data_IF_078158058296
#
_entry.id   IF_078158058296
#
_cell.length_a   1.000
_cell.length_b   1.000
_cell.length_c   1.000
_cell.angle_alpha   90.00
_cell.angle_beta   90.00
_cell.angle_gamma   90.00
#
_symmetry.space_group_name_H-M   'P 1'
#
loop_
_entity.id
_entity.type
_entity.pdbx_description
1 polymer ?
#
# COMPACT_ATOMS: atom_id res chain seq x y z
N UNK A 1 -9.85 6.57 21.36
CA UNK A 1 -9.17 8.08 20.68
C UNK A 1 -10.54 8.23 19.46
N UNK A 2 -10.22 9.04 19.27
CA UNK A 2 -11.26 9.62 18.31
C UNK A 2 -10.54 8.96 17.30
N UNK A 3 -11.82 8.99 16.40
CA UNK A 3 -11.40 7.93 15.55
C UNK A 3 -11.48 8.42 13.83
N UNK A 4 -10.31 8.81 13.26
CA UNK A 4 -10.04 9.29 11.95
C UNK A 4 -10.53 9.41 10.79
N UNK A 5 -11.22 10.04 9.95
CA UNK A 5 -11.63 9.63 8.66
C UNK A 5 -10.56 9.80 7.38
N UNK A 6 -10.03 7.99 6.66
CA UNK A 6 -9.20 8.71 5.80
C UNK A 6 -9.33 9.45 4.29
N UNK A 7 -9.42 10.27 4.05
CA UNK A 7 -9.71 10.85 2.24
C UNK A 7 -8.90 10.45 1.28
N UNK A 8 -9.40 9.57 0.63
CA UNK A 8 -9.00 9.22 -0.50
C UNK A 8 -8.91 10.50 -1.50
N UNK A 9 -8.03 11.21 -1.97
CA UNK A 9 -7.81 12.28 -3.12
C UNK A 9 -7.20 11.77 -4.79
N UNK A 10 -6.31 10.48 -4.61
CA UNK A 10 -6.08 10.56 -5.84
C UNK A 10 -6.83 8.64 -5.61
N UNK A 11 -7.41 8.46 -7.21
CA UNK A 11 -7.99 7.10 -7.56
C UNK A 11 -7.39 6.09 -7.34
N UNK A 12 -6.29 6.16 -7.97
CA UNK A 12 -5.74 4.99 -7.91
C UNK A 12 -4.64 4.52 -6.73
N UNK A 13 -4.88 5.21 -5.30
CA UNK A 13 -4.88 4.77 -3.68
C UNK A 13 -5.73 3.91 -3.51
N UNK A 14 -7.09 3.53 -4.76
CA UNK A 14 -8.33 2.63 -4.12
C UNK A 14 -7.32 1.11 -4.96
N UNK A 15 -6.42 0.73 -5.42
CA UNK A 15 -5.97 -0.42 -5.63
C UNK A 15 -5.38 -0.84 -4.75
N UNK A 16 -4.34 -0.75 -3.38
CA UNK A 16 -3.86 -1.19 -2.45
C UNK A 16 -5.23 -1.19 -1.59
N UNK A 17 -5.85 -0.44 -1.51
CA UNK A 17 -6.90 -0.47 -0.18
C UNK A 17 -8.03 -1.73 -0.80
N UNK A 18 -8.55 -1.69 -1.86
CA UNK A 18 -9.43 -3.01 -2.02
C UNK A 18 -8.35 -4.30 -1.98
N UNK A 19 -7.37 -4.19 -2.39
CA UNK A 19 -6.27 -6.09 -2.29
C UNK A 19 -6.25 -6.04 -1.09
N UNK A 20 -6.47 -5.25 0.33
CA UNK A 20 -5.84 -5.26 1.48
C UNK A 20 -7.51 -5.32 2.26
N UNK A 21 -8.77 -5.14 1.76
CA UNK A 21 -10.03 -5.28 2.13
C UNK A 21 -10.60 -7.08 1.61
N UNK A 22 -9.72 -7.11 0.56
CA UNK A 22 -10.18 -8.43 -0.50
C UNK A 22 -9.89 -9.57 0.39
N UNK A 23 -8.71 -9.31 1.00
CA UNK A 23 -8.11 -10.30 2.09
C UNK A 23 -8.94 -10.70 3.45
N UNK A 24 -9.19 -11.49 4.03
CA UNK A 24 -9.33 -11.99 5.53
C UNK A 24 -8.63 -11.53 6.29
N UNK A 25 -7.24 -11.79 5.88
CA UNK A 25 -5.99 -11.85 6.71
C UNK A 25 -6.17 -10.33 7.19
N UNK A 26 -5.68 -9.58 5.96
CA UNK A 26 -5.31 -7.80 6.27
C UNK A 26 -6.01 -7.23 6.97
N UNK A 27 -7.74 -7.83 6.66
CA UNK A 27 -8.92 -6.61 7.44
C UNK A 27 -8.67 -7.47 8.45
N UNK A 28 -8.25 -8.48 9.25
CA UNK A 28 -8.15 -9.10 10.60
C UNK A 28 -7.14 -8.45 11.48
N UNK A 29 -5.69 -8.07 10.81
CA UNK A 29 -4.72 -7.40 11.10
C UNK A 29 -4.97 -6.07 11.53
N UNK A 30 -5.98 -5.39 10.35
CA UNK A 30 -6.69 -3.86 10.41
C UNK A 30 -7.45 -4.02 11.39
N UNK A 31 -8.43 -4.92 11.62
CA UNK A 31 -9.06 -4.35 13.28
C UNK A 31 -8.41 -4.84 14.50
N UNK A 32 -7.72 -5.58 14.39
CA UNK A 32 -6.70 -5.54 15.67
C UNK A 32 -6.14 -4.46 16.12
N UNK A 33 -5.37 -4.05 14.98
CA UNK A 33 -4.79 -2.78 15.04
C UNK A 33 -5.74 -1.02 15.29
N UNK A 34 -7.05 -1.66 15.13
CA UNK A 34 -8.05 -0.50 15.26
C UNK A 34 -8.20 -0.35 16.74
N UNK A 35 -7.91 -1.14 17.47
CA UNK A 35 -8.35 -1.76 18.95
C UNK A 35 -7.13 -0.95 20.08
N UNK A 36 -6.19 -1.59 19.79
CA UNK A 36 -5.27 -1.24 20.26
C UNK A 36 -3.76 -1.12 19.48
N UNK A 37 -2.71 -0.65 20.37
CA UNK A 37 -1.01 -0.75 20.11
C UNK A 37 -0.45 -2.08 19.70
N UNK A 38 0.03 -2.85 18.97
CA UNK A 38 0.39 -4.17 19.15
C UNK A 38 2.27 -4.08 18.11
N UNK A 39 2.62 -5.10 18.82
CA UNK A 39 3.99 -4.92 17.73
C UNK A 39 3.86 -5.98 16.95
N UNK A 40 4.71 -6.53 16.24
CA UNK A 40 4.90 -7.76 15.17
C UNK A 40 4.37 -8.80 15.69
N UNK A 41 5.19 -9.42 16.46
CA UNK A 41 4.87 -10.37 17.69
C UNK A 41 4.28 -10.73 18.19
N UNK A 42 3.40 -10.09 18.88
CA UNK A 42 1.93 -9.73 19.12
C UNK A 42 1.00 -10.14 18.39
N UNK A 43 0.48 -9.38 16.83
CA UNK A 43 0.22 -9.72 15.70
C UNK A 43 0.48 -11.27 15.46
N UNK A 44 1.99 -11.57 15.40
CA UNK A 44 1.73 -12.73 14.80
C UNK A 44 1.12 -14.16 15.98
N UNK A 45 1.55 -13.86 16.95
CA UNK A 45 0.51 -14.43 18.44
C UNK A 45 -0.69 -14.64 18.05
N UNK A 46 -1.42 -13.58 17.95
CA UNK A 46 -2.64 -13.37 17.90
C UNK A 46 -3.83 -13.99 17.13
N UNK A 47 -2.81 -14.07 15.56
CA UNK A 47 -2.97 -14.50 14.17
C UNK A 47 -2.68 -15.86 13.91
N UNK A 48 -1.91 -16.09 14.49
CA UNK A 48 -1.00 -17.73 14.14
C UNK A 48 -0.76 -17.82 12.86
N UNK A 49 -0.23 -16.44 12.29
CA UNK A 49 0.54 -16.55 10.74
C UNK A 49 1.42 -15.36 11.29
N UNK A 50 2.14 -15.34 10.58
CA UNK A 50 3.29 -14.18 10.00
C UNK A 50 2.65 -13.33 9.48
N UNK A 51 2.60 -11.77 10.25
CA UNK A 51 1.74 -10.55 9.74
C UNK A 51 2.41 -9.44 8.79
N UNK A 52 3.82 -9.80 8.34
CA UNK A 52 4.61 -8.79 7.81
C UNK A 52 4.21 -8.40 6.52
N UNK A 53 3.40 -9.09 5.97
CA UNK A 53 2.75 -8.83 4.62
C UNK A 53 1.35 -8.08 5.09
N UNK A 54 0.93 -8.51 5.76
CA UNK A 54 -0.21 -7.67 6.17
C UNK A 54 -0.15 -6.24 6.65
N UNK A 55 1.28 -5.83 7.41
CA UNK A 55 1.43 -4.30 8.07
C UNK A 55 2.07 -3.61 7.22
N UNK A 56 2.92 -4.29 6.05
CA UNK A 56 3.01 -3.59 4.97
C UNK A 56 2.37 -3.49 3.76
N UNK A 57 1.18 -3.47 3.35
CA UNK A 57 0.30 -3.52 3.09
C UNK A 57 -0.53 -2.16 3.40
N UNK A 58 -0.53 -2.25 4.49
CA UNK A 58 -1.53 -1.58 5.35
C UNK A 58 -0.63 -0.17 5.69
N UNK A 59 0.59 -0.21 5.92
CA UNK A 59 1.36 1.23 5.92
C UNK A 59 1.46 1.59 4.17
N UNK A 60 1.65 1.09 3.21
CA UNK A 60 1.42 1.41 2.23
C UNK A 60 0.23 2.32 1.98
N UNK A 61 -0.99 2.12 2.46
CA UNK A 61 -2.51 2.39 2.27
C UNK A 61 -2.27 3.47 3.13
N UNK A 62 -1.44 4.06 4.56
CA UNK A 62 -1.38 4.69 5.32
C UNK A 62 -2.60 4.90 5.92
N UNK A 63 -2.49 3.49 6.91
CA UNK A 63 -3.39 3.32 7.31
C UNK A 63 -3.34 2.87 8.74
N UNK A 64 -1.87 2.64 8.84
CA UNK A 64 -1.04 2.10 10.04
C UNK A 64 -0.20 3.53 10.63
N UNK A 65 -0.24 4.14 11.93
CA UNK A 65 0.47 5.09 12.73
C UNK A 65 1.77 3.45 13.32
N UNK A 66 2.85 4.20 13.44
CA UNK A 66 4.24 3.37 14.04
C UNK A 66 4.61 4.24 15.15
N UNK A 67 5.13 3.69 16.36
CA UNK A 67 6.20 4.41 17.54
C UNK A 67 7.06 3.00 17.45
N UNK A 68 8.65 3.48 18.57
CA UNK A 68 9.11 2.71 19.18
C UNK A 68 8.69 2.74 20.43
N UNK A 69 8.71 1.24 20.97
CA UNK A 69 8.42 0.78 22.44
C UNK A 69 9.25 0.22 23.27
N UNK A 70 10.09 0.98 24.39
CA UNK A 70 10.59 0.31 24.98
C UNK A 70 10.45 -0.83 25.77
N UNK A 71 10.95 -2.12 25.47
CA UNK A 71 10.52 -3.03 26.53
C UNK A 71 11.67 -3.23 28.26
N UNK A 72 11.32 -4.09 28.35
CA UNK A 72 11.94 -3.75 30.00
C UNK A 72 13.85 -3.42 29.74
N UNK A 73 14.07 -2.67 30.59
CA UNK A 73 15.33 -2.25 30.59
C UNK A 73 16.36 -3.42 30.07
N UNK A 74 17.23 -3.43 29.08
CA UNK A 74 18.06 -4.22 28.65
C UNK A 74 17.32 -5.00 27.48
N UNK A 75 16.19 -4.63 27.14
CA UNK A 75 15.87 -5.87 25.82
C UNK A 75 15.47 -4.61 25.19
N UNK A 76 15.67 -5.27 23.28
CA UNK A 76 16.13 -4.38 22.37
C UNK A 76 14.37 -3.73 22.25
N UNK A 77 14.49 -2.32 21.67
CA UNK A 77 13.30 -1.29 21.54
C UNK A 77 12.43 -2.29 20.30
N UNK A 78 11.17 -2.48 20.77
CA UNK A 78 10.15 -3.01 19.25
C UNK A 78 9.04 -2.08 18.76
N UNK A 79 9.09 -2.29 17.30
CA UNK A 79 8.05 -1.45 16.80
C UNK A 79 6.71 -1.70 16.76
N UNK A 80 6.02 -0.92 17.34
CA UNK A 80 4.33 -0.84 17.27
C UNK A 80 3.45 -0.20 16.51
N UNK A 81 2.13 -0.61 15.86
CA UNK A 81 1.61 -0.31 15.12
C UNK A 81 0.47 0.08 15.83
N UNK A 82 -0.93 0.95 15.25
CA UNK A 82 -1.86 0.93 15.49
C UNK A 82 -2.55 1.93 14.32
N UNK A 83 -3.91 1.74 13.98
CA UNK A 83 -4.96 2.27 12.97
C UNK A 83 -5.59 3.65 13.82
N UNK A 84 -5.46 4.94 13.60
CA UNK A 84 -6.58 5.57 14.43
C UNK A 84 -7.67 5.86 13.25
N UNK A 85 -8.11 5.03 11.91
CA UNK A 85 -8.93 5.01 10.87
C UNK A 85 -9.90 4.09 11.18
N UNK A 86 -11.50 4.80 10.98
CA UNK A 86 -12.58 3.61 10.89
C UNK A 86 -13.65 4.51 9.97
N UNK A 87 -13.25 5.39 9.00
CA UNK A 87 -13.90 5.64 8.15
C UNK A 87 -12.96 6.20 7.27
N UNK A 88 -13.60 5.81 5.32
CA UNK A 88 -12.88 6.53 4.54
C UNK A 88 -14.15 7.24 3.93
N UNK A 89 -13.66 8.18 3.21
CA UNK A 89 -13.91 9.65 2.19
C UNK A 89 -13.40 9.22 0.76
N UNK A 90 -14.27 9.03 -0.37
CA UNK A 90 -13.46 8.97 -1.45
C UNK A 90 -13.50 10.54 -2.12
N UNK A 91 -12.33 11.06 -2.11
CA UNK A 91 -12.52 12.44 -2.79
C UNK A 91 -12.25 12.87 -4.34
N UNK A 92 -12.30 12.26 -5.31
CA UNK A 92 -12.04 12.07 -6.51
C UNK A 92 -13.38 12.47 -7.46
N UNK A 93 -12.76 12.80 -8.71
CA UNK A 93 -13.64 12.17 -9.73
C UNK A 93 -12.95 11.91 -11.03
N UNK A 94 -13.36 10.36 -11.57
CA UNK A 94 -12.61 9.72 -12.65
C UNK A 94 -14.11 9.50 -14.17
N UNK A 95 -12.96 8.95 -15.49
CA UNK A 95 -13.74 8.59 -16.00
C UNK A 95 -14.14 7.12 -15.39
N UNK A 96 -15.51 6.98 -16.13
CA UNK A 96 -15.77 4.99 -16.35
C UNK A 96 -14.65 4.62 -16.68
N UNK A 97 -13.77 4.52 -17.52
CA UNK A 97 -12.57 3.81 -17.80
C UNK A 97 -11.16 4.11 -17.25
N UNK A 98 -11.46 5.53 -16.23
CA UNK A 98 -9.84 4.60 -15.49
C UNK A 98 -11.10 3.91 -14.10
N UNK A 99 -12.07 4.32 -13.70
CA UNK A 99 -12.90 3.00 -12.66
C UNK A 99 -13.12 1.65 -13.33
N UNK A 100 -13.11 1.42 -14.46
CA UNK A 100 -12.54 -0.06 -14.89
C UNK A 100 -10.94 -0.57 -14.81
N UNK A 101 -10.31 0.58 -14.95
CA UNK A 101 -9.06 0.10 -15.26
C UNK A 101 -8.66 0.04 -13.35
N UNK A 102 -8.90 0.58 -12.51
CA UNK A 102 -8.58 0.85 -11.28
C UNK A 102 -9.20 -0.70 -10.87
N UNK A 103 -10.44 -0.75 -11.11
CA UNK A 103 -10.97 -2.50 -10.66
C UNK A 103 -10.41 -3.50 -11.23
N UNK A 104 -10.32 -3.47 -12.44
CA UNK A 104 -9.57 -4.55 -13.58
C UNK A 104 -8.05 -4.88 -12.87
N UNK A 105 -7.14 -3.82 -12.96
CA UNK A 105 -6.07 -3.80 -12.09
C UNK A 105 -5.92 -4.68 -10.65
N UNK A 106 -7.01 -4.15 -9.49
CA UNK A 106 -7.02 -4.77 -8.43
C UNK A 106 -7.56 -6.27 -8.39
N UNK A 107 -7.75 -6.69 -8.99
CA UNK A 107 -8.80 -8.09 -9.43
C UNK A 107 -8.17 -9.12 -10.08
N UNK A 108 -7.57 -8.70 -11.07
CA UNK A 108 -6.29 -9.61 -11.81
C UNK A 108 -5.06 -10.17 -10.82
N UNK A 109 -5.18 -11.19 -11.28
CA UNK A 109 -3.98 -11.87 -10.50
C UNK A 109 -2.58 -11.71 -10.76
N UNK A 110 -1.58 -12.26 -9.66
CA UNK A 110 0.08 -11.15 -9.92
C UNK A 110 0.55 -11.60 -10.91
N UNK A 111 0.20 -12.85 -11.37
CA UNK A 111 1.48 -13.81 -12.38
C UNK A 111 0.57 -12.76 -13.48
N UNK A 112 -0.46 -12.61 -13.86
CA UNK A 112 -0.84 -11.60 -15.56
C UNK A 112 -0.10 -10.04 -15.50
N UNK A 113 0.13 -9.84 -14.15
CA UNK A 113 0.75 -8.58 -14.39
C UNK A 113 2.43 -7.95 -13.71
N UNK A 114 2.90 -9.55 -13.71
CA UNK A 114 4.40 -9.36 -13.24
C UNK A 114 5.26 -8.55 -14.01
N UNK A 115 4.83 -8.89 -15.42
CA UNK A 115 6.19 -8.62 -16.20
C UNK A 115 5.69 -7.00 -16.44
N UNK A 116 4.80 -6.59 -16.58
CA UNK A 116 4.65 -4.88 -16.44
C UNK A 116 5.05 -4.43 -15.34
N UNK A 117 4.51 -4.64 -14.06
CA UNK A 117 5.12 -4.00 -13.01
C UNK A 117 6.98 -4.33 -13.21
N UNK A 118 7.71 -5.62 -13.52
CA UNK A 118 9.09 -5.25 -14.22
C UNK A 118 9.41 -4.55 -14.87
N UNK A 119 8.89 -4.68 -15.85
CA UNK A 119 9.05 -3.03 -17.11
C UNK A 119 9.15 -1.44 -16.80
N UNK A 120 8.40 -1.88 -15.80
CA UNK A 120 8.25 -0.23 -14.73
C UNK A 120 9.33 -0.41 -13.73
N UNK A 121 9.50 -1.13 -12.94
CA UNK A 121 10.64 -1.50 -12.18
C UNK A 121 12.01 -1.00 -13.01
N UNK A 122 12.40 -1.84 -13.74
CA UNK A 122 13.49 -1.55 -14.62
C UNK A 122 13.39 -0.24 -15.15
N UNK A 123 12.36 0.48 -15.92
CA UNK A 123 12.57 2.04 -16.31
C UNK A 123 12.48 2.69 -14.97
N UNK A 124 12.27 2.66 -13.85
CA UNK A 124 12.56 3.62 -12.66
C UNK A 124 14.08 3.49 -12.55
N UNK A 125 14.07 2.40 -12.27
CA UNK A 125 16.03 2.09 -11.39
C UNK A 125 16.89 3.06 -12.92
N UNK A 126 16.27 2.74 -14.15
CA UNK A 126 17.39 3.29 -15.55
C UNK A 126 17.10 4.89 -15.42
N UNK A 127 16.27 5.49 -14.36
CA UNK A 127 16.47 6.68 -14.41
C UNK A 127 15.35 7.80 -14.65
N UNK A 128 14.37 6.83 -14.90
CA UNK A 128 13.05 7.16 -15.75
C UNK A 128 11.78 7.64 -14.62
N UNK A 129 11.86 8.52 -14.18
CA UNK A 129 11.29 9.08 -12.57
C UNK A 129 10.34 9.50 -12.90
N UNK A 130 9.88 10.36 -13.83
CA UNK A 130 9.37 11.22 -14.49
C UNK A 130 7.45 10.26 -14.92
N UNK A 131 6.35 10.62 -14.47
CA UNK A 131 5.05 9.96 -14.54
C UNK A 131 4.48 10.28 -16.19
N UNK A 132 5.34 11.83 -16.82
CA UNK A 132 5.13 12.26 -18.47
C UNK A 132 5.60 11.58 -18.75
N UNK A 133 6.75 10.70 -18.51
CA UNK A 133 8.13 10.27 -19.56
C UNK A 133 7.57 8.62 -19.33
N UNK A 134 6.92 8.12 -18.29
CA UNK A 134 7.09 6.83 -18.02
C UNK A 134 5.61 6.48 -18.73
N UNK A 135 4.82 8.00 -18.66
CA UNK A 135 3.48 7.36 -20.40
C UNK A 135 3.48 7.17 -21.37
N UNK A 136 4.99 8.01 -21.74
CA UNK A 136 4.52 8.16 -23.29
C UNK A 136 6.21 7.19 -23.47
N UNK A 137 6.82 6.29 -22.82
CA UNK A 137 7.37 4.94 -22.81
C UNK A 137 6.84 3.88 -22.58
N UNK A 138 5.79 4.09 -21.77
CA UNK A 138 5.07 2.70 -22.01
C UNK A 138 3.59 2.82 -22.65
N UNK A 139 3.56 3.68 -23.44
CA UNK A 139 2.53 4.01 -23.92
C UNK A 139 1.04 3.48 -23.25
N UNK A 140 0.66 4.10 -21.87
CA UNK A 140 -0.20 4.11 -21.05
C UNK A 140 -0.69 5.06 -20.04
N UNK A 141 -1.82 5.20 -19.67
CA UNK A 141 -2.75 6.18 -18.72
C UNK A 141 -1.49 6.56 -17.97
N UNK A 142 -1.48 7.79 -16.90
CA UNK A 142 -0.53 8.27 -15.96
C UNK A 142 -1.52 7.41 -15.09
N UNK A 143 -2.83 7.75 -14.85
CA UNK A 143 -3.70 7.08 -13.58
C UNK A 143 -3.62 5.27 -13.56
N UNK A 144 -2.92 4.52 -14.67
CA UNK A 144 -2.65 2.91 -15.11
C UNK A 144 -1.50 2.77 -14.24
N UNK A 145 -0.18 3.46 -14.99
CA UNK A 145 0.98 3.86 -14.20
C UNK A 145 1.08 3.64 -12.72
N UNK A 146 0.11 4.92 -12.35
CA UNK A 146 0.34 4.88 -10.43
C UNK A 146 -0.28 3.84 -10.19
N UNK A 147 -1.36 3.21 -10.96
CA UNK A 147 -1.83 2.24 -10.32
C UNK A 147 -1.92 1.18 -10.24
N UNK A 148 -0.56 0.64 -11.34
CA UNK A 148 0.49 -0.23 -11.43
C UNK A 148 1.60 -0.10 -10.73
N UNK A 149 2.23 1.31 -9.85
CA UNK A 149 3.10 1.24 -8.99
C UNK A 149 2.71 0.89 -8.05
N UNK A 150 1.35 1.60 -7.50
CA UNK A 150 0.53 1.19 -6.01
C UNK A 150 0.52 -0.13 -5.89
N UNK A 151 0.25 -1.36 -6.84
CA UNK A 151 -0.17 -2.56 -6.53
C UNK A 151 1.60 -3.49 -6.78
N UNK A 152 2.73 -2.90 -7.16
CA UNK A 152 3.89 -3.40 -7.45
C UNK A 152 4.53 -2.88 -5.50
N UNK A 153 5.45 -4.53 -4.90
CA UNK A 153 5.83 -4.05 -3.86
C UNK A 153 6.89 -3.27 -3.90
N UNK A 154 7.79 -3.04 -5.29
CA UNK A 154 8.72 -2.59 -5.18
C UNK A 154 8.68 -1.32 -5.41
N UNK A 155 7.55 -0.61 -5.77
CA UNK A 155 7.42 1.24 -6.26
C UNK A 155 6.58 1.65 -5.12
N UNK A 156 7.18 2.97 -5.19
CA UNK A 156 6.44 3.87 -4.54
C UNK A 156 6.03 5.12 -5.08
N UNK A 157 4.96 5.62 -5.64
CA UNK A 157 4.33 7.09 -5.96
C UNK A 157 4.79 8.23 -4.83
N UNK A 158 5.52 9.14 -5.44
CA UNK A 158 5.69 10.54 -4.56
C UNK A 158 4.98 11.56 -5.49
N UNK A 159 3.74 11.70 -5.80
CA UNK A 159 3.00 12.73 -6.36
C UNK A 159 3.24 12.21 -8.12
N UNK A 160 4.02 13.00 -8.94
CA UNK A 160 4.58 12.95 -10.25
C UNK A 160 5.32 12.30 -10.21
N UNK A 161 5.83 11.73 -9.65
CA UNK A 161 7.51 10.59 -9.67
C UNK A 161 7.23 8.79 -8.83
N UNK A 162 7.63 8.48 -9.55
CA UNK A 162 8.26 7.06 -9.36
C UNK A 162 9.51 6.93 -8.75
N UNK A 163 9.37 5.79 -7.25
CA UNK A 163 10.64 5.38 -6.82
C UNK A 163 10.66 3.81 -6.48
N UNK A 164 11.86 3.73 -6.71
CA UNK A 164 12.61 1.90 -6.04
C UNK A 164 12.24 2.29 -4.60
N UNK A 165 11.15 1.50 -3.48
CA UNK A 165 11.47 1.41 -2.67
C UNK A 165 13.01 0.39 -2.11
N UNK A 166 13.85 0.98 -1.29
CA UNK A 166 15.12 1.02 -0.53
C UNK A 166 15.52 -0.03 0.45
N UNK A 167 14.40 -0.83 0.82
CA UNK A 167 14.17 -1.46 2.13
C UNK A 167 13.93 -3.03 1.47
N UNK A 168 13.79 -3.24 0.02
CA UNK A 168 13.89 -4.91 -0.33
C UNK A 168 15.12 -5.56 -0.88
N UNK A 169 16.38 -4.93 -0.19
CA UNK A 169 17.65 -5.99 -0.13
C UNK A 169 17.98 -7.14 0.92
#
# INVERSE_FOLDING_TARGET
MPRRTRIINDPSEMVPLLQTFRSKEHKHVFNALSSEWMTKGQLDEKMGIDTEESIDILQKCGLLESQWRMPKPGKKPDKEYHSSYSKVQANFQCSFDDLSEIITLTFTPYEEIKDLIGELEKEVESGNHSMSALTRKLNRSALYIRSLARRANGLTVMGQRLKINEEKK
#
